data_IF_086794588562
#
_entry.id   IF_086794588562
#
_cell.length_a   1.000
_cell.length_b   1.000
_cell.length_c   1.000
_cell.angle_alpha   90.00
_cell.angle_beta   90.00
_cell.angle_gamma   90.00
#
_symmetry.space_group_name_H-M   'P 1'
#
loop_
_entity.id
_entity.type
_entity.pdbx_description
1 polymer ?
#
# COMPACT_ATOMS: atom_id res chain seq x y z
N UNK A 1 1.98 -8.25 6.52
CA UNK A 1 1.85 -7.80 5.31
C UNK A 1 3.01 -7.90 4.40
N UNK A 2 2.35 -8.18 3.66
CA UNK A 2 3.84 -7.31 1.89
C UNK A 2 4.25 -6.52 2.31
N UNK A 3 4.96 -6.03 1.90
CA UNK A 3 5.52 -4.35 1.89
C UNK A 3 5.49 -3.87 0.32
N UNK A 4 5.31 -4.47 -0.72
CA UNK A 4 4.61 -3.97 -2.27
C UNK A 4 3.44 -4.63 -2.58
N UNK A 5 2.82 -4.00 -3.79
CA UNK A 5 1.39 -4.27 -4.59
C UNK A 5 2.16 -5.44 -5.79
N UNK A 6 1.70 -6.60 -5.84
CA UNK A 6 2.20 -7.74 -7.02
C UNK A 6 2.13 -7.18 -7.97
N UNK A 7 0.99 -5.85 -8.27
CA UNK A 7 0.21 -5.57 -9.65
C UNK A 7 0.96 -4.12 -9.94
N UNK A 8 1.43 -3.30 -8.88
CA UNK A 8 1.89 -2.15 -9.37
C UNK A 8 2.99 -1.55 -9.01
N UNK A 9 3.74 -2.39 -8.41
CA UNK A 9 5.18 -2.92 -7.93
C UNK A 9 5.63 -1.35 -6.46
N UNK A 10 4.43 -1.15 -5.77
CA UNK A 10 4.81 0.49 -4.85
C UNK A 10 4.74 -0.41 -3.54
N UNK A 11 5.69 0.04 -2.84
CA UNK A 11 6.18 0.01 -1.71
C UNK A 11 6.21 0.84 -0.51
N UNK A 12 6.23 1.02 0.53
CA UNK A 12 6.31 1.79 1.53
C UNK A 12 7.07 3.17 1.34
N UNK A 13 6.75 4.17 1.24
CA UNK A 13 7.16 5.32 1.18
C UNK A 13 7.99 5.78 2.89
N UNK A 14 9.36 6.25 3.16
CA UNK A 14 10.04 6.69 4.00
C UNK A 14 8.72 8.30 4.83
N UNK A 15 8.89 8.29 5.81
CA UNK A 15 7.96 10.00 6.40
C UNK A 15 8.65 10.46 7.20
N UNK A 16 8.20 11.77 7.49
CA UNK A 16 8.60 11.80 9.32
C UNK A 16 7.08 12.72 9.98
N UNK A 17 6.89 12.13 11.46
CA UNK A 17 6.12 12.89 11.94
C UNK A 17 6.87 13.46 12.83
N UNK A 18 6.12 14.68 13.20
CA UNK A 18 6.87 16.01 13.60
C UNK A 18 5.77 15.89 14.98
N UNK A 19 5.98 16.22 16.50
CA UNK A 19 5.69 16.67 17.50
C UNK A 19 4.93 17.95 17.87
N UNK A 20 4.10 18.11 18.43
CA UNK A 20 3.65 19.66 18.80
C UNK A 20 5.01 20.72 18.92
N UNK A 21 5.81 19.99 19.66
CA UNK A 21 7.61 20.49 19.92
C UNK A 21 8.34 20.17 18.79
N UNK A 22 7.52 19.97 17.55
CA UNK A 22 8.55 19.89 16.14
C UNK A 22 10.08 18.83 16.48
N UNK A 23 9.53 17.91 17.41
CA UNK A 23 10.68 16.48 17.05
C UNK A 23 10.54 15.58 16.11
N UNK A 24 11.37 15.62 15.34
CA UNK A 24 11.26 14.44 14.07
C UNK A 24 10.77 13.07 14.39
N UNK A 25 10.13 12.46 14.32
CA UNK A 25 10.24 10.76 14.06
C UNK A 25 10.42 10.55 12.93
N UNK A 26 10.90 9.48 12.70
CA UNK A 26 10.80 8.70 10.90
C UNK A 26 10.03 7.86 11.58
N UNK A 27 9.00 7.86 10.50
CA UNK A 27 8.17 6.52 10.38
C UNK A 27 7.84 6.24 8.81
N UNK A 28 7.17 4.93 8.47
CA UNK A 28 7.39 4.38 7.17
C UNK A 28 5.60 4.32 6.94
N UNK A 29 5.01 4.95 5.88
CA UNK A 29 3.91 4.64 5.29
C UNK A 29 4.10 3.78 4.38
N UNK A 30 3.06 2.68 5.30
CA UNK A 30 2.74 1.34 4.43
C UNK A 30 1.35 2.09 3.37
N UNK A 31 1.05 0.97 2.59
CA UNK A 31 0.20 0.74 1.53
C UNK A 31 -0.96 0.03 1.89
N UNK A 32 -2.17 0.43 1.89
CA UNK A 32 -3.25 -0.32 2.31
C UNK A 32 -3.30 -1.60 1.30
N UNK A 33 -2.82 -2.48 1.84
CA UNK A 33 -2.41 -3.49 0.72
C UNK A 33 -3.89 -4.90 1.06
N UNK A 34 -4.58 -5.26 0.17
CA UNK A 34 -5.22 -6.40 0.40
C UNK A 34 -4.86 -8.01 -0.29
N UNK A 35 -5.48 -9.01 0.56
CA UNK A 35 -5.14 -10.39 0.37
C UNK A 35 -6.59 -10.39 -1.04
N UNK A 36 -6.24 -10.59 -2.08
CA UNK A 36 -7.40 -11.30 -3.47
C UNK A 36 -6.52 -12.21 -4.06
N UNK A 37 -7.73 -13.00 -4.49
CA UNK A 37 -7.70 -13.90 -5.29
C UNK A 37 -7.81 -13.31 -6.86
N UNK A 38 -6.61 -13.87 -7.87
CA UNK A 38 -6.96 -12.99 -8.96
C UNK A 38 -6.15 -14.19 -9.94
N UNK A 39 -7.46 -14.54 -10.71
CA UNK A 39 -6.50 -15.76 -11.67
C UNK A 39 -6.16 -16.90 -11.45
N UNK A 40 -6.72 -17.44 -10.04
CA UNK A 40 -6.02 -18.53 -9.41
C UNK A 40 -5.28 -18.31 -8.48
N UNK A 41 -4.42 -16.88 -8.41
CA UNK A 41 -3.26 -17.05 -7.23
C UNK A 41 -3.77 -15.84 -6.46
N UNK A 42 -3.45 -15.95 -5.07
CA UNK A 42 -3.57 -15.19 -3.84
C UNK A 42 -2.03 -14.45 -4.12
N UNK A 43 -2.97 -12.73 -4.24
CA UNK A 43 -2.04 -11.95 -4.64
C UNK A 43 -2.40 -10.73 -3.57
N UNK A 44 -1.03 -9.70 -3.17
CA UNK A 44 -1.37 -8.88 -2.14
C UNK A 44 -1.37 -7.69 -3.01
N UNK A 45 -2.62 -7.16 -2.77
CA UNK A 45 -3.11 -5.60 -4.04
C UNK A 45 -3.36 -4.82 -3.21
N UNK A 46 -2.75 -3.32 -3.61
CA UNK A 46 -2.96 -2.18 -3.07
C UNK A 46 -4.39 -1.97 -3.38
N UNK A 47 -5.30 -0.62 -2.29
CA UNK A 47 -6.70 -0.52 -2.83
C UNK A 47 -6.74 0.62 -4.11
N UNK A 48 -5.93 0.76 -4.80
CA UNK A 48 -6.20 2.27 -5.67
C UNK A 48 -6.45 1.04 -6.44
N UNK A 49 -5.47 -0.12 -6.77
CA UNK A 49 -5.65 -0.99 -8.12
C UNK A 49 -7.16 -1.80 -8.02
N UNK A 50 -7.61 -2.06 -6.47
CA UNK A 50 -9.00 -2.88 -6.50
C UNK A 50 -9.80 -1.67 -7.20
N UNK A 51 -9.45 -0.47 -7.44
CA UNK A 51 -10.76 0.31 -7.54
C UNK A 51 -10.78 0.85 -8.68
N UNK A 52 -9.76 0.93 -9.61
CA UNK A 52 -9.06 0.76 -11.25
C UNK A 52 -9.72 -0.65 -11.80
N UNK A 53 -9.55 -1.92 -11.17
CA UNK A 53 -10.38 -2.99 -11.73
C UNK A 53 -11.90 -3.25 -11.77
N UNK A 54 -12.13 -2.71 -10.42
CA UNK A 54 -13.67 -2.41 -10.32
C UNK A 54 -14.21 -1.51 -11.26
N UNK A 55 -13.43 -0.33 -11.91
CA UNK A 55 -14.27 0.84 -12.91
C UNK A 55 -13.94 0.45 -14.25
N UNK A 56 -13.49 -0.97 -14.89
CA UNK A 56 -13.29 -1.14 -16.10
C UNK A 56 -14.10 -2.82 -15.85
N UNK A 57 -15.49 -2.31 -16.05
CA UNK A 57 -16.48 -3.56 -16.42
C UNK A 57 -16.77 -2.65 -18.33
#
# INVERSE_FOLDING_TARGET
MAKKCDVCGRGSTKDASRSHSNIKTVKRQYLNLQVKKINGKKLHICAKCIKTRAKKK
#
